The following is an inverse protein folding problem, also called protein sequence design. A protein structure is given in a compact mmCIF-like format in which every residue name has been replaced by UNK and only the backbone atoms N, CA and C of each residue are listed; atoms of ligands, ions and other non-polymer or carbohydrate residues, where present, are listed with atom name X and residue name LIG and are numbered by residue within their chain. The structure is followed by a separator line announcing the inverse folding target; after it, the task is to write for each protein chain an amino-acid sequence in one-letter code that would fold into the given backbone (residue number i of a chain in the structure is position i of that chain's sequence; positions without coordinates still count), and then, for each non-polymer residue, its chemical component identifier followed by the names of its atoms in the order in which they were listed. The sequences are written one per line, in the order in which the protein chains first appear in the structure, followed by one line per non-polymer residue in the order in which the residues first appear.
data_IF_616368198244
#
_entry.id   IF_616368198244
#
_cell.length_a   1.000
_cell.length_b   1.000
_cell.length_c   1.000
_cell.angle_alpha   90.00
_cell.angle_beta   90.00
_cell.angle_gamma   90.00
#
_symmetry.space_group_name_H-M   'P 1'
#
loop_
_entity.id
_entity.type
_entity.pdbx_description
1 polymer ?
#
# COMPACT_ATOMS: atom_id res chain seq x y z
N UNK A 1 11.60 -53.90 -4.78
CA UNK A 1 10.96 -53.15 -4.23
C UNK A 1 11.29 -51.42 -3.27
N UNK A 2 11.98 -50.98 -4.74
CA UNK A 2 12.68 -49.51 -3.77
C UNK A 2 11.84 -48.23 -4.98
N UNK A 3 10.46 -48.21 -5.61
CA UNK A 3 10.11 -47.22 -6.22
C UNK A 3 8.82 -46.36 -5.53
N UNK A 4 8.52 -47.01 -4.16
CA UNK A 4 7.67 -46.14 -3.55
C UNK A 4 7.79 -45.43 -2.57
N UNK A 5 9.22 -45.11 -2.43
CA UNK A 5 9.43 -44.02 -1.10
C UNK A 5 9.69 -42.42 -1.99
N UNK A 6 10.16 -42.08 -3.28
CA UNK A 6 9.61 -41.01 -3.90
C UNK A 6 8.45 -40.71 -4.24
N UNK A 7 7.23 -40.97 -4.15
CA UNK A 7 6.03 -40.57 -4.72
C UNK A 7 5.37 -39.72 -2.99
N UNK A 8 5.54 -40.15 -2.10
CA UNK A 8 5.55 -39.49 -0.58
C UNK A 8 6.37 -38.48 -0.70
N UNK A 9 7.52 -38.31 -0.67
CA UNK A 9 8.15 -37.00 -0.71
C UNK A 9 7.46 -35.74 -1.34
N UNK A 10 7.03 -36.31 -2.64
CA UNK A 10 6.69 -35.05 -3.39
C UNK A 10 5.56 -34.40 -3.60
N UNK A 11 4.46 -35.37 -2.39
CA UNK A 11 3.27 -34.71 -2.09
C UNK A 11 3.53 -33.58 -0.86
N UNK A 12 4.27 -34.19 -0.10
CA UNK A 12 4.55 -33.17 1.31
C UNK A 12 5.65 -31.87 1.42
N UNK A 13 5.94 -32.21 -0.12
CA UNK A 13 6.60 -30.70 -0.64
C UNK A 13 5.79 -30.12 -1.01
N UNK A 14 4.71 -30.54 -1.64
CA UNK A 14 3.90 -29.14 -2.84
C UNK A 14 2.87 -28.85 -1.75
N UNK A 15 2.28 -29.50 -0.41
CA UNK A 15 1.06 -29.13 0.55
C UNK A 15 1.84 -28.18 1.13
N UNK A 16 3.21 -28.39 1.55
CA UNK A 16 3.76 -27.34 2.40
C UNK A 16 4.01 -25.90 1.74
N UNK A 17 4.02 -25.47 0.43
CA UNK A 17 4.23 -24.38 -0.23
C UNK A 17 2.93 -23.77 -0.38
N UNK A 18 1.63 -24.47 -0.35
CA UNK A 18 0.35 -23.70 -0.71
C UNK A 18 -0.24 -23.38 0.78
N UNK A 19 -0.05 -23.93 2.09
CA UNK A 19 0.11 -23.53 3.51
C UNK A 19 0.86 -22.11 3.99
N UNK A 20 1.65 -21.98 3.54
CA UNK A 20 2.67 -20.52 3.75
C UNK A 20 1.80 -19.55 2.88
N UNK A 21 1.82 -19.57 1.81
CA UNK A 21 0.90 -18.24 1.16
C UNK A 21 -0.10 -17.51 1.89
N UNK A 22 -1.06 -18.52 2.10
CA UNK A 22 -2.02 -17.91 3.25
C UNK A 22 -1.42 -17.70 4.34
N UNK A 23 -0.91 -18.19 5.02
CA UNK A 23 -0.60 -17.99 6.33
C UNK A 23 0.36 -15.97 5.92
N UNK A 24 0.54 -15.56 5.03
CA UNK A 24 1.35 -14.56 4.19
C UNK A 24 0.37 -13.59 4.06
N UNK A 25 -0.59 -13.82 3.49
CA UNK A 25 -1.79 -13.08 3.41
C UNK A 25 -2.60 -12.38 4.37
N UNK A 26 -2.41 -13.42 5.68
CA UNK A 26 -3.27 -13.28 6.54
C UNK A 26 -2.51 -12.52 7.49
N UNK A 27 -0.95 -12.76 7.89
CA UNK A 27 0.31 -11.68 8.60
C UNK A 27 -0.45 -10.71 8.02
N UNK A 28 0.15 -9.90 6.58
CA UNK A 28 -0.21 -8.79 5.96
C UNK A 28 -1.77 -8.11 6.20
N UNK A 29 -2.76 -8.89 5.81
CA UNK A 29 -4.16 -8.43 6.70
C UNK A 29 -4.25 -8.25 8.20
N UNK A 30 -3.63 -8.98 8.69
CA UNK A 30 -3.33 -8.75 10.54
C UNK A 30 -2.60 -7.18 11.01
N UNK A 31 -1.33 -7.36 10.20
CA UNK A 31 -0.57 -6.13 10.20
C UNK A 31 -1.36 -4.88 9.60
N UNK A 32 -2.13 -4.65 8.44
CA UNK A 32 -2.89 -3.45 7.98
C UNK A 32 -3.94 -3.13 8.74
N UNK A 33 -4.36 -3.93 9.12
CA UNK A 33 -5.87 -3.92 10.55
C UNK A 33 -4.81 -3.67 11.79
N UNK A 34 -3.96 -3.96 12.15
CA UNK A 34 -3.56 -3.08 13.42
C UNK A 34 -2.82 -1.92 12.83
N UNK A 35 -2.63 -1.50 11.84
CA UNK A 35 -2.02 -0.80 11.53
C UNK A 35 -3.13 1.11 11.54
N UNK A 36 -3.85 0.36 10.95
CA UNK A 36 -5.35 1.32 10.50
C UNK A 36 -5.98 1.82 12.11
N UNK A 37 -5.75 0.31 13.05
CA UNK A 37 -6.08 0.78 14.00
C UNK A 37 -5.75 1.67 14.82
N UNK A 38 -4.28 1.78 14.76
CA UNK A 38 -3.27 2.66 15.60
C UNK A 38 -3.15 4.16 14.76
N UNK A 39 -3.65 4.06 13.59
CA UNK A 39 -4.17 5.30 13.27
C UNK A 39 -5.17 6.35 13.32
N UNK A 40 -6.16 5.51 13.53
CA UNK A 40 -7.74 6.00 14.10
C UNK A 40 -7.68 5.97 15.82
N UNK A 41 -7.22 5.39 16.58
CA UNK A 41 -6.88 5.74 17.81
C UNK A 41 -6.21 6.78 18.22
N UNK A 42 -7.05 8.32 18.09
CA UNK A 42 -7.36 9.36 18.72
C UNK A 42 -6.86 9.15 20.01
N UNK A 43 -5.52 9.64 20.61
CA UNK A 43 -5.49 9.96 22.29
C UNK A 43 -4.47 9.16 22.84
N UNK A 44 -4.31 7.99 22.13
CA UNK A 44 -3.08 7.35 22.70
C UNK A 44 -1.48 8.03 22.12
N UNK A 45 -0.92 8.83 23.46
CA UNK A 45 0.46 9.65 23.52
C UNK A 45 1.37 8.62 23.24
N UNK A 46 1.12 7.16 23.20
CA UNK A 46 2.53 6.55 22.75
C UNK A 46 2.55 5.68 21.30
N UNK A 47 1.54 6.27 20.72
CA UNK A 47 1.74 5.35 19.49
C UNK A 47 1.23 6.89 18.44
N UNK A 48 2.12 7.75 18.44
CA UNK A 48 2.38 8.98 17.77
C UNK A 48 2.92 8.56 16.26
N UNK A 49 1.89 8.36 15.42
CA UNK A 49 1.39 8.04 13.85
C UNK A 49 1.56 9.46 13.98
N UNK A 50 2.34 9.98 12.82
CA UNK A 50 2.56 11.42 12.30
C UNK A 50 1.76 11.42 10.89
N UNK A 51 1.47 12.60 10.50
CA UNK A 51 0.83 12.51 9.00
C UNK A 51 1.56 13.92 8.28
N UNK A 52 1.41 13.57 6.93
CA UNK A 52 2.23 14.72 6.22
C UNK A 52 0.88 14.94 5.07
N UNK A 53 0.13 15.90 4.81
CA UNK A 53 -0.91 15.86 4.03
C UNK A 53 -0.81 16.47 3.09
N UNK A 54 -1.00 16.25 1.91
CA UNK A 54 -1.26 17.10 0.50
C UNK A 54 -2.39 17.33 0.06
N UNK A 55 -3.07 18.84 -0.18
CA UNK A 55 -4.57 18.64 -0.92
C UNK A 55 -3.82 19.37 -2.16
N UNK A 56 -4.45 18.86 -3.13
CA UNK A 56 -4.15 19.30 -4.58
C UNK A 56 -5.54 19.30 -4.83
N UNK A 57 -6.09 20.78 -5.75
CA UNK A 57 -7.27 21.25 -6.37
C UNK A 57 -7.06 21.21 -7.95
N UNK A 58 -8.12 21.07 -8.90
CA UNK A 58 -7.48 21.13 -10.48
C UNK A 58 -9.19 21.31 -11.22
N UNK A 59 -9.60 22.06 -12.14
CA UNK A 59 -10.81 21.62 -12.69
C UNK A 59 -9.80 21.59 -14.18
N UNK A 60 -10.74 20.09 -14.52
CA UNK A 60 -9.98 19.78 -15.54
C UNK A 60 -11.77 20.07 -16.49
N UNK A 61 -11.44 20.51 -17.67
CA UNK A 61 -12.02 20.67 -18.75
C UNK A 61 -12.78 19.65 -18.89
N UNK A 62 -14.38 19.37 -19.24
CA UNK A 62 -15.44 18.03 -18.89
C UNK A 62 -15.59 17.64 -18.19
N UNK A 63 -14.29 17.33 -17.23
CA UNK A 63 -14.67 16.86 -16.08
C UNK A 63 -14.95 17.31 -14.42
N UNK A 64 -14.69 18.90 -14.64
CA UNK A 64 -14.81 19.92 -13.58
C UNK A 64 -14.29 19.88 -12.27
N UNK A 65 -14.47 20.13 -10.98
CA UNK A 65 -13.41 20.51 -10.13
C UNK A 65 -13.05 19.18 -9.24
N UNK A 66 -12.11 18.88 -9.43
CA UNK A 66 -11.16 17.60 -8.76
C UNK A 66 -10.62 17.65 -7.71
N UNK A 67 -10.34 17.21 -6.98
CA UNK A 67 -9.74 16.86 -5.68
C UNK A 67 -8.95 15.72 -5.14
N UNK A 68 -7.86 15.89 -4.76
CA UNK A 68 -6.64 14.94 -4.64
C UNK A 68 -6.05 15.24 -3.43
N UNK A 69 -6.16 14.43 -2.38
CA UNK A 69 -5.94 14.32 -0.98
C UNK A 69 -4.98 13.17 -1.17
N UNK A 70 -3.67 13.52 -0.33
CA UNK A 70 -2.15 12.44 -0.52
C UNK A 70 -1.75 13.18 1.18
N UNK A 71 -1.73 11.61 1.78
CA UNK A 71 -1.83 11.49 3.08
C UNK A 71 -0.77 10.24 3.51
N UNK A 72 0.71 11.44 3.94
CA UNK A 72 1.73 10.34 4.56
C UNK A 72 1.91 9.64 5.99
N UNK A 73 1.38 8.54 6.09
CA UNK A 73 1.85 8.06 7.55
C UNK A 73 2.79 7.47 8.27
N UNK A 74 3.77 7.92 9.03
CA UNK A 74 4.90 8.00 9.82
C UNK A 74 5.14 7.79 10.94
N UNK A 75 5.76 6.82 11.43
CA UNK A 75 6.12 6.98 12.70
C UNK A 75 6.95 8.45 13.33
N UNK A 76 6.91 8.75 14.45
CA UNK A 76 7.73 9.67 14.72
C UNK A 76 9.09 10.24 14.40
N UNK A 77 9.38 11.04 13.89
CA UNK A 77 10.99 10.76 14.07
C UNK A 77 11.81 11.07 15.27
N UNK A 78 12.66 10.32 15.18
CA UNK A 78 13.74 9.77 16.37
C UNK A 78 14.77 11.29 16.14
N UNK A 79 15.30 11.64 17.50
CA UNK A 79 15.70 12.63 17.54
C UNK A 79 16.98 12.12 17.54
N UNK A 80 17.70 13.20 16.38
CA UNK A 80 19.65 12.94 16.47
C UNK A 80 19.95 14.30 16.91
N UNK A 81 21.32 14.17 17.46
CA UNK A 81 21.72 15.30 17.66
C UNK A 81 23.02 15.18 17.41
N UNK A 82 23.51 16.35 16.47
CA UNK A 82 24.57 16.86 15.75
C UNK A 82 25.46 17.91 16.34
N UNK A 83 27.09 17.93 17.00
CA UNK A 83 27.36 18.76 17.52
C UNK A 83 28.20 19.36 16.22
N UNK A 84 28.13 20.35 16.49
CA UNK A 84 30.15 20.88 15.20
C UNK A 84 29.50 22.62 15.68
N UNK A 85 30.98 22.65 15.73
CA UNK A 85 32.08 23.99 16.23
C UNK A 85 31.25 24.44 17.94
N UNK A 86 30.66 23.61 18.48
CA UNK A 86 30.02 23.81 19.97
C UNK A 86 28.59 24.28 19.70
N UNK A 87 27.94 24.22 18.85
CA UNK A 87 26.84 24.04 18.65
C UNK A 87 26.19 23.01 18.88
N UNK A 88 24.94 22.14 19.40
CA UNK A 88 24.34 21.41 19.38
C UNK A 88 22.89 21.55 18.44
N UNK A 89 22.91 20.39 17.17
CA UNK A 89 21.71 21.15 16.26
C UNK A 89 20.63 19.50 16.33
N UNK A 90 19.42 19.68 16.84
CA UNK A 90 18.34 18.73 16.72
C UNK A 90 18.09 18.11 15.21
N UNK A 91 18.44 16.47 14.49
CA UNK A 91 17.81 16.69 13.80
C UNK A 91 17.25 15.02 13.53
N UNK A 92 15.97 15.68 13.13
CA UNK A 92 14.80 14.77 12.76
C UNK A 92 15.06 13.40 11.89
N UNK A 93 15.25 12.47 12.45
CA UNK A 93 15.44 11.41 11.13
C UNK A 93 14.15 10.97 10.96
N UNK A 94 13.69 11.19 9.98
CA UNK A 94 12.67 10.66 9.38
C UNK A 94 11.77 9.22 8.75
N UNK A 95 11.44 8.19 9.05
CA UNK A 95 11.54 6.95 8.81
C UNK A 95 10.80 7.13 7.25
N UNK A 96 10.59 6.06 6.60
CA UNK A 96 9.57 5.90 4.98
C UNK A 96 8.18 5.73 5.68
N UNK A 97 7.50 6.31 5.18
CA UNK A 97 5.79 6.29 5.52
C UNK A 97 5.57 4.77 5.64
N UNK A 98 4.47 4.71 6.99
CA UNK A 98 4.73 3.50 6.93
C UNK A 98 2.91 2.84 6.65
N UNK A 99 1.92 4.27 5.90
CA UNK A 99 1.04 3.79 4.93
C UNK A 99 0.74 4.99 4.15
N UNK A 100 0.95 4.96 2.66
CA UNK A 100 -0.08 6.19 2.04
C UNK A 100 -1.14 6.02 1.54
N UNK A 101 -2.38 6.96 1.85
CA UNK A 101 -3.36 7.44 1.50
C UNK A 101 -3.21 7.87 0.00
N UNK A 102 -4.35 7.91 -1.08
CA UNK A 102 -4.51 8.72 -2.22
C UNK A 102 -6.45 8.54 -2.28
N UNK A 103 -7.18 9.74 -1.92
CA UNK A 103 -8.35 9.99 -2.37
C UNK A 103 -8.43 10.68 -3.44
N UNK A 104 -8.88 10.77 -4.26
CA UNK A 104 -9.45 12.31 -5.27
C UNK A 104 -10.61 11.72 -5.91
N UNK A 105 -11.45 12.54 -6.52
CA UNK A 105 -12.74 12.17 -7.00
C UNK A 105 -12.54 12.39 -8.83
N UNK A 106 -13.27 11.33 -9.56
CA UNK A 106 -13.63 11.64 -11.31
C UNK A 106 -14.78 12.10 -11.02
N UNK A 107 -14.67 13.51 -11.49
CA UNK A 107 -16.04 14.41 -11.95
C UNK A 107 -16.52 14.35 -10.18
N UNK A 108 -18.07 14.90 -9.98
CA UNK A 108 -18.74 14.97 -9.08
C UNK A 108 -19.01 13.46 -7.95
N UNK A 109 -19.02 12.46 -9.18
CA UNK A 109 -20.22 11.60 -8.81
C UNK A 109 -19.39 9.97 -8.92
N UNK A 110 -17.69 9.94 -8.58
CA UNK A 110 -16.98 9.13 -8.52
C UNK A 110 -16.14 9.45 -7.22
N UNK A 111 -15.69 8.51 -6.32
CA UNK A 111 -14.84 8.58 -5.37
C UNK A 111 -13.73 7.45 -5.89
N UNK A 112 -12.67 7.50 -5.68
CA UNK A 112 -11.40 6.79 -5.63
C UNK A 112 -10.12 6.92 -4.51
N UNK A 113 -10.25 5.89 -3.31
CA UNK A 113 -8.98 5.58 -2.53
C UNK A 113 -7.82 4.57 -3.12
N UNK A 114 -6.90 4.63 -2.69
CA UNK A 114 -5.98 3.84 -2.77
C UNK A 114 -4.98 4.34 -1.86
N UNK A 115 -4.25 3.13 -1.07
CA UNK A 115 -3.91 2.86 -0.14
C UNK A 115 -2.76 1.66 -0.13
N UNK A 116 -1.31 2.99 -0.03
CA UNK A 116 -0.11 1.62 -0.27
C UNK A 116 0.19 1.50 1.35
N UNK A 117 0.45 0.28 1.91
CA UNK A 117 1.35 -0.11 2.82
C UNK A 117 2.35 -0.99 2.78
N UNK A 118 3.75 -0.45 2.76
CA UNK A 118 4.81 -0.67 2.86
C UNK A 118 5.26 -1.86 4.12
N UNK A 119 6.14 -2.87 4.19
CA UNK A 119 6.83 -3.53 5.39
C UNK A 119 7.81 -2.20 6.38
N UNK A 120 8.91 -3.08 7.42
CA UNK A 120 9.35 -2.51 8.05
C UNK A 120 10.49 -1.64 7.43
N UNK A 121 10.58 -2.35 6.16
CA UNK A 121 11.90 -1.89 5.41
C UNK A 121 11.48 -0.85 4.22
N UNK A 122 10.19 -0.38 3.82
CA UNK A 122 9.76 0.77 3.28
C UNK A 122 9.44 -0.55 2.14
N UNK A 123 9.62 -1.34 1.53
CA UNK A 123 9.17 -2.38 0.95
C UNK A 123 7.38 -2.16 1.03
N UNK A 124 6.91 -2.00 -0.56
CA UNK A 124 5.17 -2.58 -0.67
C UNK A 124 5.00 -3.69 -0.50
N UNK A 125 4.03 -4.04 0.84
CA UNK A 125 3.43 -5.53 0.80
C UNK A 125 1.93 -5.86 0.52
N UNK A 126 1.50 -4.30 0.59
CA UNK A 126 -0.18 -4.56 0.24
C UNK A 126 -0.45 -3.16 -0.53
N UNK A 127 -1.27 -3.57 -1.61
CA UNK A 127 -1.80 -2.42 -2.10
C UNK A 127 -3.53 -2.57 -2.35
N UNK A 128 -4.56 -1.71 -1.87
CA UNK A 128 -5.46 -1.94 -2.31
C UNK A 128 -6.10 -0.42 -3.17
N UNK A 129 -7.06 -0.63 -3.84
CA UNK A 129 -7.53 0.38 -4.71
C UNK A 129 -9.04 0.18 -3.77
N UNK A 130 -9.85 1.14 -4.20
CA UNK A 130 -11.22 1.44 -3.81
C UNK A 130 -11.87 2.63 -5.19
N UNK A 131 -13.02 2.00 -5.45
CA UNK A 131 -13.72 3.11 -6.32
C UNK A 131 -14.90 2.92 -5.85
N UNK A 132 -16.04 4.27 -5.94
CA UNK A 132 -16.94 3.97 -5.43
C UNK A 132 -18.06 5.30 -5.86
N UNK A 133 -18.87 5.17 -6.30
CA UNK A 133 -19.83 5.72 -7.01
C UNK A 133 -21.17 5.96 -8.12
N UNK A 134 -21.11 6.62 -9.31
CA UNK A 134 -22.54 6.41 -10.05
C UNK A 134 -22.37 5.40 -11.30
N UNK A 135 -20.83 5.17 -11.72
CA UNK A 135 -20.49 4.67 -12.42
C UNK A 135 -19.53 2.95 -12.61
N UNK A 136 -18.93 3.27 -11.67
CA UNK A 136 -17.90 1.83 -11.36
C UNK A 136 -18.00 1.88 -9.60
N UNK A 137 -18.07 0.90 -9.30
CA UNK A 137 -17.62 -0.01 -8.08
C UNK A 137 -17.13 -1.36 -7.58
N UNK A 138 -15.95 -1.23 -7.09
CA UNK A 138 -14.96 -2.37 -6.73
C UNK A 138 -13.93 -2.29 -6.06
N UNK A 139 -13.11 -2.81 -5.47
CA UNK A 139 -11.81 -3.15 -5.01
C UNK A 139 -10.85 -4.19 -5.41
N UNK A 140 -9.89 -3.18 -5.36
CA UNK A 140 -8.67 -4.65 -6.20
C UNK A 140 -7.32 -4.48 -4.89
N UNK A 141 -6.78 -5.41 -4.48
CA UNK A 141 -5.69 -6.15 -3.57
C UNK A 141 -4.82 -6.98 -4.06
N UNK A 142 -3.42 -5.95 -4.02
CA UNK A 142 -2.25 -6.92 -4.53
C UNK A 142 -1.18 -6.77 -3.63
N UNK A 143 -0.77 -8.07 -3.15
CA UNK A 143 -0.12 -8.25 -2.15
C UNK A 143 1.23 -8.86 -2.59
N UNK A 144 2.65 -8.13 -1.85
CA UNK A 144 3.35 -7.97 -2.88
C UNK A 144 4.88 -8.79 -1.32
N UNK A 145 5.49 -9.72 -2.07
CA UNK A 145 6.95 -10.54 -1.27
C UNK A 145 7.79 -9.75 -2.35
N UNK A 146 8.87 -9.35 -1.62
CA UNK A 146 10.40 -8.86 -2.22
C UNK A 146 10.48 -8.54 -3.70
N UNK A 147 9.47 -7.05 -3.98
CA UNK A 147 9.13 -6.93 -4.87
C UNK A 147 8.15 -7.26 -5.88
N UNK A 148 7.96 -8.46 -5.75
CA UNK A 148 7.01 -9.20 -6.65
C UNK A 148 5.32 -9.65 -6.10
N UNK A 149 4.43 -9.75 -7.02
CA UNK A 149 2.84 -10.21 -6.21
C UNK A 149 3.29 -11.79 -5.98
N UNK A 150 1.81 -11.68 -5.17
CA UNK A 150 1.86 -12.87 -4.21
C UNK A 150 0.50 -13.10 -4.33
N UNK A 151 0.13 -12.44 -4.45
CA UNK A 151 -2.05 -12.95 -4.49
C UNK A 151 -2.46 -10.99 -5.26
N UNK A 152 -3.37 -11.41 -6.18
CA UNK A 152 -4.34 -10.22 -6.38
C UNK A 152 -5.97 -10.65 -6.57
N UNK A 153 -6.60 -10.14 -5.55
CA UNK A 153 -7.82 -10.69 -5.37
C UNK A 153 -9.26 -9.27 -5.94
N UNK A 154 -10.15 -9.46 -6.72
CA UNK A 154 -10.89 -8.16 -7.22
C UNK A 154 -12.08 -8.47 -6.46
N UNK A 155 -12.71 -7.60 -5.73
CA UNK A 155 -14.25 -7.49 -5.54
C UNK A 155 -15.20 -6.24 -6.04
N UNK A 156 -16.48 -6.46 -6.48
CA UNK A 156 -17.48 -5.78 -6.65
C UNK A 156 -17.97 -5.65 -5.64
N UNK A 157 -18.25 -4.44 -5.03
CA UNK A 157 -19.14 -3.73 -3.62
C UNK A 157 -20.42 -3.40 -4.14
N UNK A 158 -20.92 -3.82 -5.63
CA UNK A 158 -22.09 -3.52 -5.83
C UNK A 158 -22.83 -4.46 -6.84
N UNK A 159 -23.78 -5.33 -6.48
CA UNK A 159 -24.41 -6.04 -7.39
C UNK A 159 -25.20 -5.70 -8.21
N UNK A 160 -25.38 -4.21 -8.66
CA UNK A 160 -26.54 -4.46 -9.41
C UNK A 160 -25.94 -3.15 -10.88
N UNK A 161 -24.97 -2.81 -11.10
CA UNK A 161 -24.11 -1.63 -11.53
C UNK A 161 -23.01 -2.90 -12.32
N UNK A 162 -22.63 -2.13 -13.87
CA UNK A 162 -21.81 -2.73 -14.26
C UNK A 162 -20.19 -2.81 -13.44
N UNK A 163 -19.83 -4.28 -13.40
CA UNK A 163 -18.84 -4.82 -12.50
C UNK A 163 -17.39 -5.09 -13.24
N UNK A 164 -16.07 -4.12 -13.20
CA UNK A 164 -15.18 -4.05 -13.65
C UNK A 164 -15.07 -5.59 -13.52
N UNK A 165 -15.37 -6.36 -14.95
CA UNK A 165 -14.97 -7.57 -14.68
C UNK A 165 -14.63 -8.67 -13.50
N UNK A 166 -15.58 -10.21 -13.23
CA UNK A 166 -15.77 -11.21 -12.27
C UNK A 166 -14.61 -11.12 -12.21
N UNK A 167 -14.18 -11.27 -10.91
CA UNK A 167 -13.04 -12.22 -9.89
C UNK A 167 -12.56 -13.39 -10.07
N UNK A 168 -11.29 -13.28 -10.31
CA UNK A 168 -10.21 -14.04 -10.60
C UNK A 168 -8.73 -13.84 -9.32
N UNK A 169 -9.06 -14.67 -8.48
CA UNK A 169 -8.43 -14.57 -7.40
C UNK A 169 -7.10 -15.99 -8.08
N UNK A 170 -6.24 -15.23 -8.28
CA UNK A 170 -4.73 -15.85 -8.82
C UNK A 170 -3.52 -15.95 -7.31
N UNK A 171 -3.82 -17.04 -6.75
CA UNK A 171 -3.01 -17.56 -5.76
C UNK A 171 -1.84 -18.04 -5.66
N UNK A 172 -1.09 -17.64 -7.03
CA UNK A 172 0.54 -18.47 -7.72
C UNK A 172 1.42 -17.48 -8.06
N UNK A 173 2.55 -17.39 -7.66
CA UNK A 173 3.62 -16.61 -7.89
C UNK A 173 4.17 -16.95 -9.83
N UNK A 174 3.36 -18.24 -10.24
CA UNK A 174 3.77 -18.70 -11.39
C UNK A 174 2.80 -18.32 -12.23
N UNK A 175 1.68 -17.50 -11.64
CA UNK A 175 -0.28 -17.61 -12.76
C UNK A 175 -0.21 -16.60 -13.12
N UNK A 176 0.28 -15.23 -13.19
CA UNK A 176 -0.25 -14.24 -13.42
C UNK A 176 0.14 -13.93 -14.79
N UNK A 177 -1.06 -13.84 -15.42
CA UNK A 177 -0.74 -13.02 -17.30
C UNK A 177 0.25 -11.78 -17.15
N UNK A 178 0.85 -11.32 -17.93
CA UNK A 178 1.36 -10.32 -18.51
C UNK A 178 1.06 -9.02 -17.97
N UNK A 179 -0.54 -8.83 -18.55
CA UNK A 179 -1.08 -7.78 -18.10
C UNK A 179 -0.83 -7.07 -16.31
N UNK A 180 -1.00 -8.35 -15.45
CA UNK A 180 -1.38 -8.14 -14.45
C UNK A 180 -0.19 -7.96 -13.68
N UNK A 181 1.29 -8.15 -14.36
CA UNK A 181 2.70 -7.87 -14.04
C UNK A 181 2.43 -6.63 -14.35
N UNK A 182 2.52 -6.04 -15.61
CA UNK A 182 2.47 -4.92 -15.85
C UNK A 182 1.60 -4.10 -14.89
N UNK A 183 0.52 -4.48 -14.55
CA UNK A 183 -0.60 -3.02 -13.49
C UNK A 183 0.57 -3.19 -12.06
N UNK A 184 1.14 -4.39 -11.69
CA UNK A 184 2.08 -4.78 -10.32
C UNK A 184 3.11 -3.73 -11.13
N UNK A 185 4.13 -3.75 -11.69
CA UNK A 185 5.20 -3.20 -11.80
C UNK A 185 5.08 -1.58 -12.14
N UNK A 186 3.58 -1.03 -12.48
CA UNK A 186 2.86 0.45 -12.28
C UNK A 186 2.75 0.63 -10.92
N UNK A 187 2.67 -0.32 -10.13
CA UNK A 187 1.58 0.32 -8.80
C UNK A 187 3.36 0.57 -7.84
N UNK A 188 4.33 -0.74 -8.21
CA UNK A 188 5.54 -0.49 -7.57
C UNK A 188 6.18 1.23 -7.82
N UNK A 189 5.74 0.88 -9.33
CA UNK A 189 6.43 2.29 -9.54
C UNK A 189 6.33 3.64 -8.80
N UNK A 190 5.03 3.79 -9.18
CA UNK A 190 4.21 4.45 -8.52
C UNK A 190 4.19 4.66 -6.94
N UNK A 191 4.16 4.25 -6.17
CA UNK A 191 4.84 3.37 -4.91
C UNK A 191 6.19 4.14 -4.61
N UNK A 192 7.15 4.29 -5.49
CA UNK A 192 8.65 4.54 -5.20
C UNK A 192 8.50 6.25 -5.82
N UNK A 193 7.70 6.79 -6.55
CA UNK A 193 7.53 7.73 -6.98
C UNK A 193 6.87 9.09 -5.80
N UNK A 194 5.95 8.35 -5.09
CA UNK A 194 5.55 8.61 -3.57
C UNK A 194 6.65 9.06 -2.23
N UNK A 195 7.18 7.65 -2.29
CA UNK A 195 8.18 7.66 -1.49
C UNK A 195 9.65 9.28 -1.76
N UNK A 196 9.61 9.27 -3.11
CA UNK A 196 10.88 10.45 -3.50
C UNK A 196 9.78 11.55 -3.15
N UNK A 197 8.69 11.65 -3.23
CA UNK A 197 8.01 12.93 -2.99
C UNK A 197 7.71 13.13 -1.69
N UNK A 198 7.28 12.04 -0.90
CA UNK A 198 7.31 12.11 1.13
C UNK A 198 8.76 12.71 1.35
N UNK A 199 9.98 11.93 0.48
CA UNK A 199 11.36 12.53 0.86
C UNK A 199 11.56 14.08 0.42
N UNK A 200 10.61 15.12 -0.35
CA UNK A 200 11.09 16.12 -0.92
C UNK A 200 10.10 17.31 0.11
N UNK A 201 9.06 16.57 0.48
CA UNK A 201 8.24 17.42 1.29
C UNK A 201 9.38 17.32 2.71
N UNK A 202 10.03 16.46 3.33
CA UNK A 202 10.94 16.83 4.23
C UNK A 202 11.85 17.62 4.09
N UNK A 203 12.45 17.86 3.28
CA UNK A 203 13.76 18.69 2.79
C UNK A 203 12.78 20.18 2.80
N UNK A 204 11.59 20.24 2.24
CA UNK A 204 10.85 21.46 2.17
C UNK A 204 11.27 21.68 3.75
N UNK A 205 10.26 21.11 4.72
CA UNK A 205 10.38 21.47 6.03
C UNK A 205 11.39 21.72 6.69
N UNK A 206 13.02 21.58 6.31
CA UNK A 206 14.18 21.63 6.51
C UNK A 206 14.77 23.00 6.03
N UNK A 207 13.86 23.43 5.42
CA UNK A 207 14.56 24.76 4.55
C UNK A 207 14.49 26.17 5.43
N UNK A 208 13.46 26.27 6.28
CA UNK A 208 13.29 27.40 7.08
C UNK A 208 13.28 27.16 8.57
N UNK A 209 14.04 25.93 9.01
CA UNK A 209 14.70 25.60 10.56
C UNK A 209 15.83 25.89 10.30
#
# INVERSE_FOLDING_TARGET
MRKVSVFFAVVFFVSSFAFSQNAYVDKVNKFCSELNQKISAEGDYRNYVMIHTVNYESNVRAIGKQNTVVSFYYTQPGDSVKEENGIAEFIDIYKPPIKITIEYNIAASQKVLIEYYPDENGKLIYFHYSTKGEYTNGEEFFYFKDGKPVKIKYIATDEGKEVLEKYKTLDKETGFAKEELKKCDSILKKFGEYNKFFDNMVKIEKMDK
#
